data_IF_810528792945
#
_entry.id   IF_810528792945
#
_cell.length_a   1.000
_cell.length_b   1.000
_cell.length_c   1.000
_cell.angle_alpha   90.00
_cell.angle_beta   90.00
_cell.angle_gamma   90.00
#
_symmetry.space_group_name_H-M   'P 1'
#
loop_
_entity.id
_entity.type
_entity.pdbx_description
1 polymer ?
#
# COMPACT_ATOMS: atom_id res chain seq x y z
N UNK A 1 -37.74 9.82 -11.00
CA UNK A 1 -36.40 10.94 -10.74
C UNK A 1 -35.95 10.67 -9.52
N UNK A 2 -34.81 9.91 -8.88
CA UNK A 2 -34.35 10.20 -7.86
C UNK A 2 -33.91 11.45 -6.98
N UNK A 3 -34.43 12.08 -6.06
CA UNK A 3 -34.16 13.57 -5.56
C UNK A 3 -32.96 12.66 -5.35
N UNK A 4 -31.63 13.25 -6.21
CA UNK A 4 -30.07 12.78 -5.76
C UNK A 4 -29.57 14.02 -4.53
N UNK A 5 -29.81 13.34 -2.89
CA UNK A 5 -28.96 14.41 -2.42
C UNK A 5 -27.55 15.29 -2.67
N UNK A 6 -27.63 16.20 -2.92
CA UNK A 6 -25.88 16.81 -2.76
C UNK A 6 -24.99 16.20 -2.55
N UNK A 7 -25.19 16.02 -0.91
CA UNK A 7 -24.02 15.13 -0.28
C UNK A 7 -23.95 13.75 -0.84
N UNK A 8 -24.61 13.31 -1.72
CA UNK A 8 -24.65 11.75 -1.90
C UNK A 8 -23.46 12.28 -3.66
N UNK A 9 -23.89 12.96 -3.96
CA UNK A 9 -23.18 13.38 -5.29
C UNK A 9 -21.73 13.60 -5.01
N UNK A 10 -21.59 14.36 -4.03
CA UNK A 10 -20.16 14.83 -3.83
C UNK A 10 -19.38 13.89 -3.21
N UNK A 11 -19.64 12.53 -2.63
CA UNK A 11 -19.46 11.58 -1.79
C UNK A 11 -19.26 10.67 -3.54
N UNK A 12 -20.10 10.56 -4.26
CA UNK A 12 -19.72 9.89 -5.61
C UNK A 12 -18.64 10.40 -6.39
N UNK A 13 -18.60 11.86 -6.44
CA UNK A 13 -17.03 12.32 -7.38
C UNK A 13 -15.92 12.27 -6.39
N UNK A 14 -16.22 12.48 -5.09
CA UNK A 14 -15.06 11.65 -4.15
C UNK A 14 -14.97 10.92 -4.72
N UNK A 15 -15.40 9.88 -4.57
CA UNK A 15 -15.28 8.12 -4.43
C UNK A 15 -14.24 8.00 -5.99
N UNK A 16 -15.13 8.28 -6.89
CA UNK A 16 -14.83 8.07 -8.20
C UNK A 16 -13.43 8.78 -8.62
N UNK A 17 -12.75 10.36 -8.01
CA UNK A 17 -11.55 10.64 -7.62
C UNK A 17 -10.77 9.96 -7.13
N UNK A 18 -10.97 9.00 -5.87
CA UNK A 18 -10.15 8.06 -5.25
C UNK A 18 -9.73 6.67 -5.98
N UNK A 19 -10.88 6.32 -6.37
CA UNK A 19 -10.49 5.18 -7.19
C UNK A 19 -10.11 5.10 -8.65
N UNK A 20 -9.48 6.78 -9.07
CA UNK A 20 -8.86 6.81 -10.28
C UNK A 20 -7.86 7.77 -10.22
N UNK A 21 -7.11 7.19 -8.55
CA UNK A 21 -5.95 8.48 -8.17
C UNK A 21 -5.12 7.81 -7.91
N UNK A 22 -3.79 7.92 -9.37
CA UNK A 22 -2.74 7.20 -9.71
C UNK A 22 -1.56 7.06 -8.61
N UNK A 23 -1.92 7.37 -6.88
CA UNK A 23 -1.06 7.41 -5.95
C UNK A 23 -1.65 5.93 -5.01
N UNK A 24 -0.34 5.11 -4.94
CA UNK A 24 -0.47 4.39 -3.64
C UNK A 24 -0.93 4.74 -2.03
N UNK A 25 -2.07 4.93 -2.19
CA UNK A 25 -2.28 5.74 -0.57
C UNK A 25 -1.93 4.68 0.51
N UNK A 26 -1.76 3.68 -0.13
CA UNK A 26 -1.09 2.58 1.16
C UNK A 26 0.02 1.47 0.64
N UNK A 27 1.41 2.18 1.17
CA UNK A 27 2.01 0.80 0.85
C UNK A 27 2.24 -0.62 1.39
N UNK A 28 1.10 -1.78 0.90
CA UNK A 28 1.05 -3.16 1.65
C UNK A 28 2.84 -2.90 0.60
N UNK A 29 3.49 -3.47 0.62
CA UNK A 29 4.78 -4.05 -0.18
C UNK A 29 4.55 -5.10 -1.29
N UNK A 30 4.02 -4.75 -2.73
CA UNK A 30 3.51 -5.05 -3.68
C UNK A 30 5.12 -5.40 -4.38
N UNK A 31 4.98 -6.88 -3.98
CA UNK A 31 6.05 -7.51 -5.38
C UNK A 31 6.26 -7.27 -6.61
N UNK A 32 7.35 -6.72 -7.12
CA UNK A 32 7.34 -6.32 -8.32
C UNK A 32 6.97 -6.87 -9.35
N UNK A 33 6.22 -6.94 -10.49
CA UNK A 33 5.57 -8.08 -11.58
C UNK A 33 6.78 -8.60 -12.51
N UNK A 34 8.18 -7.67 -12.58
CA UNK A 34 9.39 -8.31 -13.13
C UNK A 34 10.08 -9.32 -11.87
N UNK A 35 9.58 -9.65 -10.77
CA UNK A 35 10.63 -10.14 -9.73
C UNK A 35 10.06 -11.46 -10.02
N UNK A 36 8.48 -11.33 -10.39
CA UNK A 36 8.31 -13.43 -11.10
C UNK A 36 8.50 -13.38 -12.28
N UNK A 37 9.15 -12.34 -13.24
CA UNK A 37 9.25 -12.81 -14.60
C UNK A 37 10.70 -13.25 -14.56
N UNK A 38 11.56 -12.55 -13.38
CA UNK A 38 13.16 -12.79 -13.14
C UNK A 38 12.95 -14.45 -13.25
N UNK A 39 12.14 -15.27 -11.65
CA UNK A 39 12.49 -16.38 -11.42
C UNK A 39 11.73 -17.56 -12.37
N UNK A 40 10.73 -17.13 -13.57
CA UNK A 40 10.42 -17.66 -14.44
C UNK A 40 11.36 -17.87 -15.78
N UNK A 41 12.50 -17.01 -15.76
CA UNK A 41 13.42 -17.15 -16.84
C UNK A 41 14.11 -18.08 -17.40
N UNK A 42 13.86 -18.53 -18.43
CA UNK A 42 15.05 -19.94 -19.12
C UNK A 42 16.22 -19.63 -18.43
N UNK A 43 16.80 -20.29 -17.97
CA UNK A 43 18.56 -20.28 -17.75
C UNK A 43 18.98 -19.77 -16.09
N UNK A 44 17.60 -19.11 -15.23
CA UNK A 44 17.35 -18.87 -13.76
C UNK A 44 17.50 -20.00 -12.92
N UNK A 45 17.06 -20.92 -13.30
CA UNK A 45 17.17 -22.61 -12.41
C UNK A 45 19.08 -23.07 -12.42
N UNK A 46 19.48 -22.58 -13.21
CA UNK A 46 20.99 -23.02 -13.20
C UNK A 46 22.18 -22.05 -13.08
N UNK A 47 21.57 -20.45 -12.55
CA UNK A 47 21.81 -19.46 -12.00
C UNK A 47 21.38 -19.73 -10.31
N UNK A 48 20.60 -20.00 -10.19
CA UNK A 48 19.64 -20.51 -8.35
C UNK A 48 20.81 -21.17 -8.24
N UNK A 49 21.24 -22.47 -9.44
CA UNK A 49 22.53 -23.38 -8.66
C UNK A 49 24.08 -22.95 -8.57
N UNK A 50 24.08 -21.69 -9.57
CA UNK A 50 25.63 -21.31 -8.94
C UNK A 50 25.31 -20.02 -7.61
N UNK A 51 23.96 -19.76 -6.89
CA UNK A 51 23.71 -18.68 -6.37
C UNK A 51 24.19 -19.79 -4.88
N UNK A 52 23.58 -21.27 -4.86
CA UNK A 52 23.63 -21.93 -3.65
C UNK A 52 25.36 -22.41 -3.56
N UNK A 53 26.05 -21.43 -4.00
CA UNK A 53 27.74 -21.14 -3.91
C UNK A 53 27.74 -20.80 -2.27
N UNK A 54 28.65 -21.30 -1.77
CA UNK A 54 29.19 -20.94 -0.23
C UNK A 54 28.59 -19.55 0.32
N UNK A 55 28.07 -19.98 1.81
CA UNK A 55 27.44 -19.52 2.78
C UNK A 55 28.54 -18.77 3.32
N UNK A 56 29.70 -18.72 3.08
CA UNK A 56 31.07 -18.89 3.85
C UNK A 56 31.07 -17.28 3.77
N UNK A 57 30.44 -16.15 3.00
CA UNK A 57 30.83 -14.71 3.36
C UNK A 57 32.73 -14.69 2.39
N UNK A 58 32.93 -15.54 1.79
CA UNK A 58 34.55 -15.61 1.81
C UNK A 58 34.63 -14.42 0.61
N UNK A 59 34.05 -14.34 -0.42
CA UNK A 59 34.10 -13.15 -1.70
C UNK A 59 33.88 -11.73 -1.45
N UNK A 60 33.15 -11.67 -0.18
CA UNK A 60 33.07 -10.38 -0.32
C UNK A 60 34.67 -10.34 1.23
N UNK A 61 34.72 -10.82 1.45
CA UNK A 61 35.77 -10.70 2.52
C UNK A 61 37.35 -10.33 1.44
N UNK A 62 37.42 -11.55 0.39
CA UNK A 62 38.31 -10.62 -0.32
C UNK A 62 37.79 -9.72 -1.06
N UNK A 63 36.66 -9.32 -1.39
CA UNK A 63 37.23 -7.98 -2.16
C UNK A 63 37.20 -6.62 -1.33
N UNK A 64 36.53 -6.58 -0.14
CA UNK A 64 36.89 -5.45 0.60
C UNK A 64 38.36 -5.30 1.16
N UNK A 65 39.17 -7.02 1.29
CA UNK A 65 40.25 -6.91 1.36
C UNK A 65 41.16 -6.49 0.94
N UNK A 66 40.94 -6.14 -0.97
CA UNK A 66 41.70 -5.83 -1.85
C UNK A 66 41.78 -4.42 -1.48
N UNK A 67 40.77 -3.69 -1.22
CA UNK A 67 40.19 -2.55 -0.72
C UNK A 67 40.18 -1.79 0.37
N UNK A 68 40.96 -2.31 1.56
CA UNK A 68 41.01 -2.10 2.72
C UNK A 68 42.71 -0.76 2.56
N UNK A 69 43.55 -1.21 1.36
CA UNK A 69 44.64 -0.29 1.64
C UNK A 69 45.85 -0.98 2.43
N UNK A 70 45.59 -2.28 3.21
CA UNK A 70 46.65 -2.74 3.81
C UNK A 70 47.00 -4.14 3.09
N UNK A 71 48.59 -3.72 3.25
CA UNK A 71 49.10 -4.44 2.00
C UNK A 71 49.71 -5.86 2.85
N UNK A 72 49.62 -6.70 2.28
CA UNK A 72 49.38 -8.49 2.24
C UNK A 72 48.26 -8.76 2.84
N UNK A 73 47.45 -8.12 3.41
CA UNK A 73 45.86 -8.73 3.54
C UNK A 73 44.97 -9.21 2.80
N UNK A 74 44.87 -10.68 2.57
CA UNK A 74 43.92 -11.34 1.03
C UNK A 74 42.52 -11.81 1.36
N UNK A 75 42.47 -11.72 2.77
CA UNK A 75 41.07 -11.56 2.94
C UNK A 75 40.65 -10.98 4.25
N UNK A 76 39.48 -10.19 4.68
CA UNK A 76 39.28 -10.08 5.69
C UNK A 76 38.74 -11.24 6.90
N UNK A 77 39.12 -10.71 8.11
CA UNK A 77 38.25 -11.40 8.94
C UNK A 77 36.66 -11.33 9.17
N UNK A 78 35.80 -12.51 9.69
CA UNK A 78 34.63 -12.63 9.93
C UNK A 78 34.08 -11.87 10.27
N UNK A 79 34.38 -11.32 11.74
CA UNK A 79 34.21 -9.88 12.82
C UNK A 79 34.08 -8.74 11.97
N UNK A 80 34.91 -8.62 10.78
CA UNK A 80 34.82 -7.21 10.27
C UNK A 80 34.29 -6.98 8.58
N UNK A 81 33.35 -8.11 8.59
CA UNK A 81 32.24 -7.85 7.31
C UNK A 81 31.25 -8.66 8.00
N UNK A 82 29.94 -7.60 8.09
CA UNK A 82 28.58 -7.63 8.55
C UNK A 82 28.48 -9.23 7.01
N UNK A 83 27.74 -10.26 8.13
CA UNK A 83 27.00 -11.06 7.60
C UNK A 83 25.87 -11.37 6.14
N UNK A 84 25.35 -10.15 7.00
CA UNK A 84 24.05 -9.67 5.83
C UNK A 84 24.66 -9.81 4.77
N UNK A 85 23.89 -10.06 3.63
CA UNK A 85 24.11 -10.00 2.12
C UNK A 85 23.53 -8.07 1.96
N UNK A 86 24.69 -7.55 0.97
CA UNK A 86 24.47 -6.50 0.68
C UNK A 86 23.44 -6.98 -0.61
N UNK A 87 22.20 -6.47 -0.04
CA UNK A 87 20.83 -6.27 -1.48
C UNK A 87 22.22 -4.93 -2.10
N UNK A 88 21.96 -5.52 -3.46
CA UNK A 88 22.40 -4.22 -4.55
C UNK A 88 21.37 -3.43 -4.88
N UNK A 89 21.47 -2.50 -3.71
CA UNK A 89 20.26 -1.44 -4.27
C UNK A 89 20.48 -0.40 -5.36
N UNK A 90 21.46 -0.93 -6.09
CA UNK A 90 21.39 0.17 -7.67
C UNK A 90 20.63 -0.86 -8.22
N UNK A 91 20.80 -1.88 -8.75
CA UNK A 91 19.87 -2.89 -9.63
C UNK A 91 18.78 -2.68 -9.60
N UNK A 92 18.09 -2.63 -8.64
CA UNK A 92 16.41 -2.04 -8.83
C UNK A 92 16.27 -1.33 -9.09
N UNK A 93 15.49 -0.76 -10.25
CA UNK A 93 14.35 0.38 -10.64
C UNK A 93 13.91 0.97 -9.28
N UNK A 94 13.79 2.02 -8.14
CA UNK A 94 13.24 2.00 -7.30
C UNK A 94 11.81 2.45 -8.19
N UNK A 95 10.68 1.86 -8.16
CA UNK A 95 9.55 2.40 -8.48
C UNK A 95 9.51 3.09 -7.19
N UNK A 96 9.88 3.89 -6.80
CA UNK A 96 9.65 5.02 -5.57
C UNK A 96 8.11 5.22 -5.99
N UNK A 97 6.87 4.38 -5.22
CA UNK A 97 5.73 5.06 -5.58
C UNK A 97 5.07 6.63 -5.23
N UNK A 98 6.45 7.00 -5.09
CA UNK A 98 6.69 8.96 -4.63
C UNK A 98 6.53 9.00 -6.00
N UNK A 99 6.61 8.84 -7.14
CA UNK A 99 6.56 9.15 -8.45
C UNK A 99 5.19 8.87 -9.32
N UNK A 100 4.28 8.52 -8.63
CA UNK A 100 3.03 8.76 -8.71
C UNK A 100 2.53 10.43 -8.92
N UNK A 101 2.30 10.98 -9.70
CA UNK A 101 1.90 12.25 -10.20
C UNK A 101 0.40 11.78 -9.14
N UNK A 102 0.70 12.84 -8.20
CA UNK A 102 -0.77 12.87 -7.40
C UNK A 102 -1.70 13.79 -7.80
N UNK A 103 -2.66 13.00 -8.86
CA UNK A 103 -3.78 14.15 -9.30
C UNK A 103 -4.36 14.03 -7.81
N UNK A 104 -4.17 14.46 -6.97
CA UNK A 104 -4.93 14.91 -5.70
C UNK A 104 -6.66 14.51 -5.67
N UNK A 105 -7.23 14.40 -4.88
CA UNK A 105 -8.24 14.68 -5.18
C UNK A 105 -8.36 15.88 -5.03
N UNK A 106 -9.25 16.51 -6.19
CA UNK A 106 -9.75 17.61 -6.23
C UNK A 106 -9.95 19.00 -5.11
N UNK A 107 -9.41 20.27 -5.17
CA UNK A 107 -9.37 20.78 -4.17
C UNK A 107 -11.18 20.93 -3.28
N UNK A 108 -12.22 20.97 -4.12
CA UNK A 108 -13.63 21.01 -3.64
C UNK A 108 -14.08 19.59 -3.28
N UNK A 109 -13.27 18.25 -3.17
CA UNK A 109 -13.93 17.29 -2.34
C UNK A 109 -12.67 17.28 -1.11
N UNK A 110 -11.59 18.10 -1.09
CA UNK A 110 -10.40 17.67 0.16
C UNK A 110 -10.94 17.90 1.16
N UNK A 111 -12.56 18.67 1.34
CA UNK A 111 -13.49 18.58 2.82
C UNK A 111 -13.45 16.94 3.26
N UNK A 112 -13.97 16.25 2.16
CA UNK A 112 -14.34 15.23 2.79
C UNK A 112 -13.56 14.29 2.99
N UNK A 113 -12.25 14.26 2.26
CA UNK A 113 -10.77 13.88 2.78
C UNK A 113 -10.93 14.09 4.44
N UNK A 114 -10.73 15.02 4.85
CA UNK A 114 -10.59 15.59 6.02
C UNK A 114 -11.75 15.51 7.10
N UNK A 115 -12.81 15.67 6.70
CA UNK A 115 -14.33 14.71 7.40
C UNK A 115 -14.03 13.48 7.36
N UNK A 116 -13.21 12.50 6.78
CA UNK A 116 -12.91 11.05 6.59
C UNK A 116 -12.26 10.77 8.04
N UNK A 117 -11.26 11.24 7.41
CA UNK A 117 -9.40 11.27 8.57
C UNK A 117 -10.46 11.93 10.07
N UNK A 118 -11.10 12.72 10.51
CA UNK A 118 -11.87 13.31 11.80
C UNK A 118 -12.76 11.79 12.05
N UNK A 119 -13.43 11.24 11.23
CA UNK A 119 -14.25 10.04 11.48
C UNK A 119 -13.22 9.64 11.74
N UNK A 120 -12.16 8.62 11.05
CA UNK A 120 -11.69 7.12 11.81
C UNK A 120 -11.11 7.58 13.00
N UNK A 121 -10.76 8.77 13.18
CA UNK A 121 -10.04 8.77 14.90
C UNK A 121 -11.36 8.93 15.69
N UNK A 122 -12.64 8.78 15.42
CA UNK A 122 -13.86 8.83 16.35
C UNK A 122 -14.54 7.05 16.14
N UNK A 123 -14.81 7.28 14.83
CA UNK A 123 -15.76 6.07 14.55
C UNK A 123 -14.83 5.40 13.43
N UNK A 124 -14.08 4.64 13.37
CA UNK A 124 -13.17 3.51 12.59
C UNK A 124 -13.74 2.84 11.51
N UNK A 125 -15.26 1.83 12.16
CA UNK A 125 -15.80 1.64 11.29
C UNK A 125 -16.41 2.16 10.36
N UNK A 126 -17.33 3.39 10.84
CA UNK A 126 -17.78 4.46 10.14
C UNK A 126 -17.26 4.86 9.23
N UNK A 127 -15.81 5.24 9.07
CA UNK A 127 -15.28 5.34 8.43
C UNK A 127 -14.37 4.73 6.98
N UNK A 128 -14.87 3.40 7.45
CA UNK A 128 -14.64 2.27 6.81
C UNK A 128 -15.33 2.40 5.96
N UNK A 129 -16.84 1.91 6.20
CA UNK A 129 -18.05 1.64 5.60
C UNK A 129 -18.04 3.20 4.22
N UNK A 130 -18.28 3.90 4.53
CA UNK A 130 -17.96 5.24 3.56
C UNK A 130 -17.12 4.91 2.57
N UNK A 131 -15.68 4.82 3.00
CA UNK A 131 -14.72 4.75 1.82
C UNK A 131 -15.60 3.57 0.83
N UNK A 132 -15.47 2.05 1.38
CA UNK A 132 -16.21 1.13 0.79
C UNK A 132 -17.37 1.76 0.08
N UNK A 133 -18.22 1.82 0.74
CA UNK A 133 -18.96 2.68 -0.11
C UNK A 133 -19.23 2.95 -1.62
N UNK A 134 -17.89 4.45 -1.03
CA UNK A 134 -17.88 5.00 -2.22
C UNK A 134 -17.44 4.89 -3.11
N UNK A 135 -15.83 4.37 -2.55
CA UNK A 135 -15.13 3.56 -3.69
C UNK A 135 -15.12 2.35 -4.20
N UNK A 136 -16.07 1.25 -3.79
CA UNK A 136 -16.36 -0.22 -4.72
C UNK A 136 -17.31 -0.20 -5.22
N UNK A 137 -17.21 -0.52 -6.42
CA UNK A 137 -18.19 -0.57 -7.37
C UNK A 137 -18.81 -1.87 -7.34
N UNK A 138 -19.53 -2.27 -6.25
CA UNK A 138 -20.18 -3.18 -5.62
C UNK A 138 -21.55 -3.64 -5.05
N UNK A 139 -22.06 -4.62 -4.95
CA UNK A 139 -23.35 -4.67 -4.10
C UNK A 139 -23.33 -4.48 -2.73
N UNK A 140 -24.16 -4.06 -1.70
CA UNK A 140 -23.79 -3.68 -0.07
C UNK A 140 -23.64 -5.11 0.47
N UNK A 141 -24.23 -6.01 0.17
CA UNK A 141 -23.68 -7.44 0.76
C UNK A 141 -22.09 -7.96 0.75
N UNK A 142 -21.53 -7.30 -0.68
CA UNK A 142 -20.38 -7.76 -1.20
C UNK A 142 -19.41 -6.48 0.18
N UNK A 143 -19.74 -5.57 -0.11
CA UNK A 143 -19.23 -4.10 0.45
C UNK A 143 -19.34 -4.21 2.47
N UNK A 144 -20.66 -4.93 2.95
CA UNK A 144 -20.25 -5.36 3.91
C UNK A 144 -19.19 -6.50 4.31
N UNK A 145 -19.07 -7.89 3.56
CA UNK A 145 -18.43 -8.12 3.72
C UNK A 145 -16.65 -8.00 3.68
N UNK A 146 -16.41 -6.99 2.87
CA UNK A 146 -15.17 -6.68 2.57
C UNK A 146 -15.28 -5.88 3.67
N UNK A 147 -15.73 -5.10 4.53
CA UNK A 147 -15.48 -4.16 5.71
C UNK A 147 -15.20 -5.02 6.97
N UNK A 148 -16.22 -5.76 7.37
CA UNK A 148 -16.26 -6.99 7.81
C UNK A 148 -15.02 -7.83 7.92
N UNK A 149 -14.06 -7.87 6.99
CA UNK A 149 -12.65 -8.57 6.34
C UNK A 149 -11.98 -7.72 7.43
N UNK A 150 -11.66 -6.67 6.75
CA UNK A 150 -11.08 -5.64 7.15
C UNK A 150 -11.30 -4.97 8.06
N UNK A 151 -12.22 -4.78 9.08
CA UNK A 151 -11.94 -4.50 10.81
C UNK A 151 -11.94 -5.30 11.20
N UNK A 152 -11.92 -6.94 11.04
CA UNK A 152 -11.37 -8.27 12.12
C UNK A 152 -13.01 -8.59 12.92
N UNK A 153 -13.68 -8.59 12.27
CA UNK A 153 -14.75 -8.81 13.18
C UNK A 153 -16.18 -9.02 12.22
N UNK A 154 -17.33 -9.13 12.60
CA UNK A 154 -18.96 -9.66 12.13
C UNK A 154 -19.37 -8.28 11.64
N UNK A 155 -19.58 -8.21 10.76
CA UNK A 155 -20.63 -7.15 9.98
C UNK A 155 -22.15 -7.74 9.32
N UNK A 156 -22.96 -7.20 10.36
CA UNK A 156 -24.52 -7.05 9.35
C UNK A 156 -24.51 -6.56 8.12
N UNK A 157 -25.47 -6.76 6.65
CA UNK A 157 -26.01 -5.92 6.22
C UNK A 157 -27.10 -5.10 6.82
N UNK A 158 -27.17 -4.84 8.08
CA UNK A 158 -28.10 -4.76 8.74
C UNK A 158 -27.26 -3.18 9.58
N UNK A 159 -26.30 -3.54 9.89
CA UNK A 159 -25.64 -2.64 10.91
C UNK A 159 -24.91 -2.13 9.98
N UNK A 160 -24.28 -2.44 8.46
CA UNK A 160 -23.21 -1.88 7.37
C UNK A 160 -24.34 -0.50 7.12
N UNK A 161 -25.87 -0.66 6.94
CA UNK A 161 -26.93 0.22 6.45
C UNK A 161 -27.10 1.33 7.73
N UNK A 162 -27.44 1.02 8.73
CA UNK A 162 -27.37 1.57 9.90
C UNK A 162 -26.04 2.82 10.28
N UNK A 163 -24.92 1.98 9.80
CA UNK A 163 -23.86 3.15 10.49
C UNK A 163 -23.34 3.71 9.18
N UNK A 164 -23.75 3.27 7.81
CA UNK A 164 -23.53 4.43 6.94
C UNK A 164 -24.94 5.53 6.70
N UNK A 165 -25.93 5.50 7.52
CA UNK A 165 -26.87 6.00 7.19
C UNK A 165 -26.25 7.25 8.46
N UNK A 166 -25.92 6.82 9.33
CA UNK A 166 -25.08 7.61 10.62
C UNK A 166 -24.06 8.45 10.24
N UNK A 167 -23.25 7.89 9.14
CA UNK A 167 -21.99 8.60 8.48
C UNK A 167 -22.69 9.47 7.96
N UNK A 168 -23.73 9.00 7.12
CA UNK A 168 -24.59 10.46 6.03
C UNK A 168 -24.97 11.79 6.95
N UNK A 169 -25.23 11.32 8.08
CA UNK A 169 -26.04 12.20 8.72
C UNK A 169 -24.95 13.23 9.34
N UNK A 170 -23.80 12.29 9.61
CA UNK A 170 -22.49 13.07 10.64
C UNK A 170 -21.89 14.26 9.26
N UNK A 171 -21.76 13.69 8.05
CA UNK A 171 -21.32 14.55 6.66
C UNK A 171 -22.25 15.84 7.12
N UNK A 172 -23.54 15.58 7.22
CA UNK A 172 -24.77 16.78 6.74
C UNK A 172 -24.35 17.86 8.08
N UNK A 173 -23.89 17.16 8.87
CA UNK A 173 -24.17 17.89 10.17
C UNK A 173 -22.72 18.86 9.96
N UNK A 174 -21.69 18.46 9.49
CA UNK A 174 -20.44 19.51 8.98
C UNK A 174 -20.99 20.15 7.97
N UNK A 175 -21.64 19.78 6.97
CA UNK A 175 -21.90 20.82 6.15
C UNK A 175 -22.53 22.06 6.67
N UNK A 176 -23.08 22.39 7.50
CA UNK A 176 -24.45 23.21 8.19
C UNK A 176 -23.33 24.01 9.44
N UNK A 177 -22.07 23.87 9.33
CA UNK A 177 -21.32 23.92 10.50
C UNK A 177 -20.14 24.79 9.85
#
# INVERSE_FOLDING_TARGET
MRSTDPLTEELRRWGHAQVNRFALSRADRSVHVLDKVRDHAPLTRERAARDLVARDGGERRRFMAARSGVEGMATLPMWAVDPVRASNDADHPHDNPEIAVDTGTPDELRWVDRALASMARQFPLRALIVRTEYTVSASQTVKSRMVAEQYGGLLTLRQYRYELAKATEWFRGRLAA
#
